data_IF_582954807916
#
_entry.id   IF_582954807916
#
_cell.length_a   1.000
_cell.length_b   1.000
_cell.length_c   1.000
_cell.angle_alpha   90.00
_cell.angle_beta   90.00
_cell.angle_gamma   90.00
#
_symmetry.space_group_name_H-M   'P 1'
#
loop_
_entity.id
_entity.type
_entity.pdbx_description
1 polymer ?
#
# COMPACT_ATOMS: atom_id res chain seq x y z
N UNK A 1 -21.30 13.55 -12.96
CA UNK A 1 -20.54 11.78 -12.61
C UNK A 1 -21.58 10.29 -12.60
N UNK A 2 -21.28 9.38 -13.25
CA UNK A 2 -21.98 8.50 -13.43
C UNK A 2 -22.84 8.08 -12.03
N UNK A 3 -23.57 7.64 -12.62
CA UNK A 3 -24.03 6.90 -11.26
C UNK A 3 -23.82 5.55 -10.97
N UNK A 4 -23.13 4.60 -9.78
CA UNK A 4 -22.95 3.31 -9.42
C UNK A 4 -23.90 2.64 -10.65
N UNK A 5 -23.53 1.40 -11.33
CA UNK A 5 -24.22 0.40 -12.21
C UNK A 5 -24.05 -0.57 -11.03
N UNK A 6 -25.48 -1.07 -10.92
CA UNK A 6 -25.89 -2.09 -9.74
C UNK A 6 -24.94 -3.64 -10.48
N UNK A 7 -25.20 -3.56 -11.43
CA UNK A 7 -24.57 -4.60 -12.30
C UNK A 7 -23.15 -5.14 -12.04
N UNK A 8 -22.43 -4.39 -11.87
CA UNK A 8 -21.19 -4.55 -11.13
C UNK A 8 -21.02 -4.97 -9.87
N UNK A 9 -22.03 -5.08 -8.96
CA UNK A 9 -21.69 -5.57 -7.94
C UNK A 9 -21.40 -7.53 -7.63
N UNK A 10 -19.92 -7.76 -7.12
CA UNK A 10 -19.50 -8.95 -7.09
C UNK A 10 -18.33 -8.94 -8.57
N UNK A 11 -18.69 -8.50 -9.58
CA UNK A 11 -17.58 -8.34 -10.61
C UNK A 11 -16.48 -7.62 -10.67
N UNK A 12 -15.68 -7.89 -11.68
CA UNK A 12 -13.97 -7.45 -11.38
C UNK A 12 -14.18 -6.68 -12.58
N UNK A 13 -13.53 -5.07 -12.59
CA UNK A 13 -13.20 -4.48 -14.23
C UNK A 13 -12.00 -4.22 -13.95
N UNK A 14 -11.44 -4.95 -14.92
CA UNK A 14 -9.72 -5.06 -15.56
C UNK A 14 -9.45 -3.77 -16.23
N UNK A 15 -8.05 -3.68 -16.16
CA UNK A 15 -7.55 -2.47 -16.93
C UNK A 15 -8.22 -1.46 -17.44
N UNK A 16 -8.52 -0.55 -16.21
CA UNK A 16 -9.12 0.70 -16.16
C UNK A 16 -8.09 1.65 -15.63
N UNK A 17 -8.32 2.72 -16.68
CA UNK A 17 -7.22 3.93 -16.11
C UNK A 17 -7.93 4.67 -15.08
N UNK A 18 -6.65 4.35 -14.38
CA UNK A 18 -6.86 5.45 -12.88
C UNK A 18 -6.19 7.03 -13.26
N UNK A 19 -5.18 7.02 -14.24
CA UNK A 19 -4.47 8.45 -14.25
C UNK A 19 -3.77 8.22 -15.30
N UNK A 20 -3.38 9.77 -16.16
CA UNK A 20 -2.38 9.20 -17.50
C UNK A 20 -1.74 10.16 -16.67
N UNK A 21 -0.21 9.84 -17.15
CA UNK A 21 1.12 10.84 -16.57
C UNK A 21 1.78 10.50 -17.70
N UNK A 22 2.65 11.64 -17.87
CA UNK A 22 3.46 11.89 -18.76
C UNK A 22 3.22 11.20 -20.10
N UNK A 23 2.05 11.26 -20.49
CA UNK A 23 1.43 10.42 -21.75
C UNK A 23 1.23 9.15 -21.30
N UNK A 24 1.72 8.38 -20.28
CA UNK A 24 1.84 6.72 -19.89
C UNK A 24 0.07 6.82 -19.24
N UNK A 25 -0.58 5.44 -19.95
CA UNK A 25 -1.98 5.46 -19.35
C UNK A 25 -1.12 4.18 -18.16
N UNK A 26 -1.60 4.63 -16.69
CA UNK A 26 -2.41 4.02 -15.38
C UNK A 26 -3.36 3.16 -14.86
N UNK A 27 -3.05 1.72 -14.81
CA UNK A 27 -4.19 0.43 -15.15
C UNK A 27 -4.27 -0.33 -13.76
N UNK A 28 -5.43 -0.04 -13.19
CA UNK A 28 -6.24 -0.57 -12.23
C UNK A 28 -7.15 -2.06 -12.59
N UNK A 29 -7.09 -3.03 -11.09
CA UNK A 29 -8.36 -3.52 -11.36
C UNK A 29 -8.95 -3.31 -10.30
N UNK A 30 -10.26 -3.45 -10.70
CA UNK A 30 -11.39 -2.91 -10.09
C UNK A 30 -12.35 -4.17 -9.35
N UNK A 31 -12.17 -4.55 -8.08
CA UNK A 31 -13.14 -5.58 -7.56
C UNK A 31 -14.22 -5.23 -6.28
N UNK A 32 -15.20 -5.27 -6.70
CA UNK A 32 -16.54 -5.16 -6.14
C UNK A 32 -17.19 -5.94 -5.30
N UNK A 33 -17.37 -5.35 -3.97
CA UNK A 33 -18.30 -6.13 -2.68
C UNK A 33 -19.83 -7.29 -3.96
N UNK A 34 -20.17 -7.90 -3.51
CA UNK A 34 -21.23 -8.53 -3.71
C UNK A 34 -22.52 -8.06 -2.84
N UNK A 35 -22.01 -7.57 -1.66
CA UNK A 35 -22.77 -6.38 -0.74
C UNK A 35 -23.61 -4.96 -0.88
N UNK A 36 -24.12 -4.48 -0.88
CA UNK A 36 -24.62 -2.66 -0.72
C UNK A 36 -23.11 -2.30 -0.09
N UNK A 37 -23.32 -1.10 -0.95
CA UNK A 37 -22.64 0.42 -0.43
C UNK A 37 -22.81 1.22 0.12
N UNK A 38 -22.34 2.42 0.41
CA UNK A 38 -21.21 2.92 0.09
C UNK A 38 -19.98 2.08 0.60
N UNK A 39 -19.03 1.13 0.33
CA UNK A 39 -17.48 0.27 0.53
C UNK A 39 -16.45 0.98 1.03
N UNK A 40 -16.29 0.94 2.71
CA UNK A 40 -14.59 1.45 2.24
C UNK A 40 -13.60 1.08 1.15
N UNK A 41 -12.75 1.81 0.94
CA UNK A 41 -11.99 1.31 -0.54
C UNK A 41 -10.72 0.87 -0.15
N UNK A 42 -10.11 0.03 -0.03
CA UNK A 42 -8.63 -0.76 -0.38
C UNK A 42 -7.97 -1.12 -0.92
N UNK A 43 -6.79 0.09 -1.89
CA UNK A 43 -5.89 -0.22 -2.72
C UNK A 43 -4.64 -0.72 -2.46
N UNK A 44 -4.07 -1.94 -3.00
CA UNK A 44 -3.47 -2.87 -3.42
C UNK A 44 -2.39 -2.44 -3.91
N UNK A 45 -0.93 -2.71 -3.68
CA UNK A 45 0.00 -1.61 -4.49
C UNK A 45 0.87 -3.29 -4.47
N UNK A 46 1.50 -3.47 -5.63
CA UNK A 46 2.27 -4.98 -5.59
C UNK A 46 4.06 -4.86 -5.36
N UNK A 47 4.27 -5.77 -4.78
CA UNK A 47 5.99 -5.57 -5.55
C UNK A 47 6.49 -5.66 -6.24
N UNK A 48 8.04 -6.13 -6.19
CA UNK A 48 8.83 -6.38 -7.44
C UNK A 48 9.90 -5.16 -7.63
N UNK A 49 10.42 -4.94 -6.67
CA UNK A 49 11.96 -4.31 -6.36
C UNK A 49 11.26 -2.80 -7.00
N UNK A 50 9.99 -2.54 -7.43
CA UNK A 50 9.94 -1.01 -8.19
C UNK A 50 10.29 -1.13 -9.65
N UNK A 51 11.26 -2.46 -10.06
CA UNK A 51 11.05 -2.86 -11.44
C UNK A 51 10.47 -3.90 -11.88
N UNK A 52 9.38 -4.61 -11.48
CA UNK A 52 8.62 -5.75 -11.89
C UNK A 52 7.60 -5.93 -10.95
N UNK A 53 6.66 -6.87 -11.78
CA UNK A 53 5.75 -6.53 -10.81
C UNK A 53 3.85 -6.26 -12.05
N UNK A 54 2.56 -6.62 -11.44
CA UNK A 54 1.78 -6.28 -11.75
C UNK A 54 0.30 -6.13 -10.61
N UNK A 55 -0.51 -5.84 -11.20
CA UNK A 55 -1.39 -5.35 -10.92
C UNK A 55 -2.67 -7.21 -10.56
N UNK A 56 -1.54 -7.95 -9.86
CA UNK A 56 -2.39 -9.73 -9.78
C UNK A 56 -3.29 -9.74 -8.96
N UNK A 57 -4.37 -10.91 -9.42
CA UNK A 57 -5.70 -11.39 -9.09
C UNK A 57 -5.54 -11.30 -7.41
N UNK A 58 -6.08 -10.71 -6.24
CA UNK A 58 -5.78 -10.37 -5.01
C UNK A 58 -6.63 -11.19 -4.36
N UNK A 59 -6.46 -11.94 -3.22
CA UNK A 59 -7.18 -12.83 -2.15
C UNK A 59 -8.83 -11.89 -2.40
N UNK A 60 -9.53 -13.08 -2.81
CA UNK A 60 -10.89 -12.69 -2.44
C UNK A 60 -11.20 -12.09 -0.86
N UNK A 61 -10.60 -11.91 0.44
CA UNK A 61 -10.74 -11.68 1.45
C UNK A 61 -11.89 -10.40 1.52
N UNK A 62 -11.07 -9.31 1.28
CA UNK A 62 -11.34 -8.38 1.33
C UNK A 62 -12.34 -8.01 1.17
N UNK A 63 -12.56 -8.68 0.01
CA UNK A 63 -14.07 -7.97 -1.48
C UNK A 63 -15.04 -8.62 -0.62
N UNK A 64 -14.93 -10.49 -0.14
CA UNK A 64 -16.05 -10.58 0.66
C UNK A 64 -16.23 -10.14 1.90
N UNK A 65 -15.59 -9.49 2.62
CA UNK A 65 -16.10 -8.63 3.78
C UNK A 65 -16.60 -7.10 3.56
N UNK A 66 -16.79 -6.99 1.99
CA UNK A 66 -17.15 -5.78 1.61
C UNK A 66 -16.88 -4.61 1.69
N UNK A 67 -15.03 -4.98 1.19
CA UNK A 67 -14.48 -3.77 0.95
C UNK A 67 -13.98 -3.75 -0.59
N UNK A 68 -14.16 -2.49 -0.87
CA UNK A 68 -13.99 -2.22 -2.63
C UNK A 68 -12.36 -2.44 -2.83
N UNK A 69 -11.73 -3.26 -3.61
CA UNK A 69 -10.54 -3.71 -3.56
C UNK A 69 -10.15 -3.10 -4.99
N UNK A 70 -8.90 -2.02 -5.00
CA UNK A 70 -8.49 -1.72 -6.32
C UNK A 70 -7.24 -2.06 -6.13
N UNK A 71 -6.43 -2.97 -7.32
CA UNK A 71 -4.67 -3.59 -7.58
C UNK A 71 -4.13 -2.13 -8.37
N UNK A 72 -3.17 -1.65 -8.40
CA UNK A 72 -2.91 -0.51 -9.37
C UNK A 72 -1.62 -0.68 -9.65
N UNK A 73 -1.07 -0.66 -10.97
CA UNK A 73 0.07 -0.70 -11.44
C UNK A 73 0.54 0.58 -11.15
N UNK A 74 2.10 0.68 -11.55
CA UNK A 74 2.57 2.23 -11.38
C UNK A 74 3.92 1.81 -12.00
N UNK A 75 4.27 3.39 -12.44
CA UNK A 75 5.53 3.46 -13.50
C UNK A 75 6.37 3.00 -12.65
N UNK A 76 7.50 2.24 -13.03
CA UNK A 76 8.69 1.58 -12.66
C UNK A 76 10.31 1.68 -13.53
N UNK A 77 10.91 1.78 -13.00
CA UNK A 77 12.19 1.45 -13.43
C UNK A 77 12.75 0.27 -14.44
N UNK A 78 13.37 0.19 -15.24
CA UNK A 78 14.27 1.31 -15.97
C UNK A 78 14.13 2.75 -16.53
N UNK A 79 12.31 2.64 -16.62
CA UNK A 79 11.89 3.70 -17.79
C UNK A 79 11.45 4.88 -16.92
N UNK A 80 11.09 4.66 -15.61
CA UNK A 80 11.11 5.50 -14.55
C UNK A 80 11.57 5.19 -13.14
N UNK A 81 12.02 6.73 -12.60
CA UNK A 81 13.03 6.74 -11.24
C UNK A 81 11.96 7.08 -10.03
N UNK A 82 12.17 7.31 -9.14
CA UNK A 82 12.09 7.49 -7.67
C UNK A 82 11.52 9.39 -8.41
N UNK A 83 10.75 10.16 -7.92
CA UNK A 83 9.55 9.80 -7.69
C UNK A 83 8.38 9.58 -8.22
N UNK A 84 8.66 8.87 -9.82
CA UNK A 84 7.41 8.79 -10.69
C UNK A 84 6.80 7.95 -9.71
N UNK A 85 6.83 6.75 -9.11
CA UNK A 85 6.12 5.41 -8.63
C UNK A 85 5.54 5.80 -7.36
N UNK A 86 6.08 6.93 -6.39
CA UNK A 86 4.97 7.17 -5.43
C UNK A 86 4.09 8.29 -5.70
N UNK A 87 3.83 9.21 -6.52
CA UNK A 87 3.04 10.01 -7.56
C UNK A 87 1.90 9.48 -8.13
N UNK A 88 2.14 8.09 -8.61
CA UNK A 88 0.79 6.97 -9.01
C UNK A 88 0.55 6.80 -8.09
N UNK A 89 1.19 6.05 -7.03
CA UNK A 89 -0.16 5.90 -6.13
C UNK A 89 -0.79 6.76 -5.48
N UNK A 90 -0.11 8.12 -5.08
CA UNK A 90 -1.07 9.31 -5.07
C UNK A 90 -2.05 9.54 -5.66
N UNK A 91 -1.71 9.42 -7.26
CA UNK A 91 -2.85 9.31 -8.22
C UNK A 91 -3.80 8.75 -8.27
N UNK A 92 -3.76 7.46 -8.06
CA UNK A 92 -4.80 6.05 -8.04
C UNK A 92 -5.92 6.71 -6.80
N UNK A 93 -5.20 7.18 -5.55
CA UNK A 93 -6.21 7.58 -4.39
C UNK A 93 -7.08 8.62 -4.82
N UNK A 94 -6.71 9.63 -5.64
CA UNK A 94 -7.20 11.17 -5.99
C UNK A 94 -8.11 10.72 -6.97
N UNK A 95 -7.86 9.94 -7.58
CA UNK A 95 -8.71 9.20 -8.77
C UNK A 95 -9.90 8.56 -8.16
N UNK A 96 -9.80 7.27 -7.00
CA UNK A 96 -11.12 6.97 -6.08
C UNK A 96 -11.63 7.64 -5.63
N UNK A 97 -11.11 9.20 -5.15
CA UNK A 97 -12.18 10.10 -4.64
C UNK A 97 -12.84 11.36 -5.72
N UNK A 98 -12.43 11.30 -6.35
CA UNK A 98 -12.81 11.84 -7.85
C UNK A 98 -14.08 10.78 -8.46
N UNK A 99 -13.86 9.81 -8.47
CA UNK A 99 -15.08 8.99 -9.02
C UNK A 99 -15.83 8.08 -7.87
N UNK A 100 -15.67 8.52 -6.53
CA UNK A 100 -16.33 8.20 -5.58
C UNK A 100 -17.69 7.83 -5.64
N UNK A 101 -18.27 8.07 -6.76
CA UNK A 101 -20.02 7.88 -6.68
C UNK A 101 -19.99 6.76 -7.35
N UNK A 102 -19.11 6.48 -8.62
CA UNK A 102 -18.73 5.82 -9.66
C UNK A 102 -18.72 4.73 -9.53
N UNK A 103 -17.81 4.28 -8.25
CA UNK A 103 -17.29 3.34 -7.27
C UNK A 103 -18.17 2.92 -6.65
N UNK A 104 -19.74 3.65 -6.34
CA UNK A 104 -20.16 3.41 -4.75
C UNK A 104 -19.03 3.36 -3.24
N UNK A 105 -17.88 4.30 -3.52
CA UNK A 105 -16.90 4.24 -2.86
C UNK A 105 -17.50 5.17 -1.46
N UNK A 106 -16.91 4.82 -0.41
CA UNK A 106 -16.94 6.06 0.44
C UNK A 106 -15.55 6.97 0.60
N UNK A 107 -15.55 8.02 0.38
CA UNK A 107 -13.87 8.70 0.24
C UNK A 107 -13.58 8.66 1.16
N UNK A 108 -13.90 9.09 2.89
CA UNK A 108 -13.36 8.79 4.10
C UNK A 108 -12.94 7.60 4.45
N UNK A 109 -13.04 6.45 3.83
CA UNK A 109 -12.88 5.00 3.98
C UNK A 109 -11.75 4.94 3.26
N UNK A 110 -10.64 5.49 3.02
CA UNK A 110 -9.83 4.53 2.36
C UNK A 110 -8.12 4.53 2.66
N UNK A 111 -8.33 3.07 2.47
CA UNK A 111 -6.35 2.35 3.21
C UNK A 111 -6.03 2.01 2.38
N UNK A 112 -4.14 1.69 2.33
CA UNK A 112 -2.91 1.57 1.56
C UNK A 112 -2.76 -0.07 2.17
N UNK A 113 -2.55 -0.84 1.00
CA UNK A 113 -1.96 -1.90 1.90
C UNK A 113 -0.59 -2.70 0.60
N UNK A 114 0.15 -2.97 0.62
CA UNK A 114 1.35 -3.35 0.16
C UNK A 114 2.59 -4.23 0.19
N UNK A 115 2.92 -4.91 -0.45
CA UNK A 115 3.96 -5.81 -0.28
C UNK A 115 5.46 -5.30 -0.25
N UNK A 116 6.43 -6.03 0.29
CA UNK A 116 7.30 -5.41 -0.03
C UNK A 116 7.89 -3.89 -1.16
N UNK A 117 8.06 -3.57 -2.01
CA UNK A 117 8.46 -2.11 -2.62
C UNK A 117 7.01 -1.83 -2.58
N UNK A 118 5.35 -2.33 -3.00
CA UNK A 118 4.66 -2.18 -2.91
C UNK A 118 4.15 -1.53 -0.83
N UNK A 119 4.77 -2.11 -0.32
CA UNK A 119 4.67 -2.05 1.50
C UNK A 119 5.11 -0.44 1.48
N UNK A 120 6.67 -0.12 1.16
CA UNK A 120 7.36 0.79 0.80
C UNK A 120 6.01 1.56 0.34
N UNK A 121 6.17 1.78 -1.00
CA UNK A 121 4.90 2.98 -1.46
C UNK A 121 3.89 3.22 -0.72
N UNK A 122 2.80 2.26 -0.24
CA UNK A 122 2.40 2.19 1.15
C UNK A 122 2.42 3.40 2.05
N UNK A 123 3.42 2.75 2.70
CA UNK A 123 4.20 3.51 3.92
C UNK A 123 4.14 5.11 3.56
N UNK A 124 5.12 5.15 2.24
CA UNK A 124 5.88 6.75 1.82
C UNK A 124 4.10 7.28 1.87
N UNK A 125 3.41 6.85 0.79
CA UNK A 125 2.00 7.92 0.59
C UNK A 125 1.07 7.83 1.44
N UNK A 126 1.30 6.93 2.57
CA UNK A 126 0.24 7.62 4.02
C UNK A 126 0.68 8.12 4.97
N UNK A 127 2.09 8.36 5.15
CA UNK A 127 2.97 9.55 5.75
C UNK A 127 3.06 10.81 5.19
N UNK A 128 3.56 10.71 3.83
CA UNK A 128 3.85 11.99 2.97
C UNK A 128 2.94 12.99 2.57
N UNK A 129 2.76 14.30 3.11
CA UNK A 129 1.92 14.98 2.51
C UNK A 129 2.44 15.86 1.59
N UNK A 130 1.14 16.99 1.11
CA UNK A 130 1.39 17.36 -0.17
C UNK A 130 2.71 18.35 0.33
N UNK A 131 3.47 18.78 1.12
CA UNK A 131 4.63 19.35 1.08
C UNK A 131 5.86 19.06 0.03
N UNK A 132 5.80 17.45 0.07
CA UNK A 132 6.76 16.92 -0.33
C UNK A 132 6.34 17.50 -2.05
N UNK A 133 5.56 17.66 -2.57
CA UNK A 133 5.89 17.88 -3.87
C UNK A 133 4.89 16.83 -4.60
N UNK A 134 5.25 15.76 -4.42
CA UNK A 134 4.80 14.50 -5.29
C UNK A 134 2.87 14.09 -5.22
N UNK A 135 1.77 15.20 -4.72
CA UNK A 135 1.09 15.36 -5.52
C UNK A 135 0.40 15.94 -6.75
N UNK A 136 1.11 15.37 -8.13
CA UNK A 136 0.96 15.43 -9.52
C UNK A 136 0.16 14.99 -10.18
N UNK A 137 -0.32 15.61 -11.47
CA UNK A 137 -1.41 14.86 -12.26
C UNK A 137 -2.58 15.27 -12.06
N UNK A 138 -3.22 14.66 -12.54
CA UNK A 138 -5.03 14.48 -12.55
C UNK A 138 -5.35 14.76 -10.96
N UNK A 139 -6.77 15.75 -10.69
CA UNK A 139 -7.73 15.18 -9.44
C UNK A 139 -7.05 15.96 -8.49
N UNK A 140 -5.93 16.88 -8.86
CA UNK A 140 -5.23 17.98 -7.48
C UNK A 140 -6.35 18.46 -6.82
N UNK A 141 -7.38 18.75 -6.84
CA UNK A 141 -8.51 19.36 -5.91
C UNK A 141 -8.96 18.02 -4.97
N UNK A 142 -8.47 16.77 -5.33
CA UNK A 142 -9.06 15.16 -4.49
C UNK A 142 -7.31 15.44 -3.51
N UNK A 143 -7.67 15.05 -1.72
CA UNK A 143 -7.09 14.63 -1.09
C UNK A 143 -6.31 13.10 -1.39
N UNK A 144 -4.82 13.10 -1.20
CA UNK A 144 -4.08 11.43 -1.29
C UNK A 144 -4.26 10.96 0.17
N UNK A 145 -4.56 11.92 1.18
CA UNK A 145 -4.41 10.98 2.65
C UNK A 145 -5.55 10.25 2.25
N UNK A 146 -4.45 8.93 3.62
CA UNK A 146 -5.79 8.03 3.71
C UNK A 146 -6.15 7.71 5.06
N UNK A 147 -7.10 6.79 5.34
CA UNK A 147 -7.31 6.32 6.86
C UNK A 147 -6.64 5.04 7.27
N UNK A 148 -6.00 4.39 7.01
CA UNK A 148 -5.27 3.58 7.14
C UNK A 148 -4.11 3.40 6.36
N UNK A 149 -2.99 2.00 7.02
CA UNK A 149 -1.79 1.64 6.34
C UNK A 149 -1.37 0.38 6.46
N UNK A 150 -1.50 -0.71 5.53
CA UNK A 150 -0.99 -1.81 6.08
C UNK A 150 0.39 -2.10 5.51
N UNK A 151 1.61 -1.91 6.01
CA UNK A 151 2.64 -2.54 5.38
C UNK A 151 3.10 -3.79 5.58
N UNK A 152 3.45 -4.27 4.39
CA UNK A 152 4.02 -6.16 4.36
C UNK A 152 5.66 -6.20 4.02
N UNK A 153 6.71 -5.95 4.76
CA UNK A 153 7.78 -6.81 3.90
C UNK A 153 8.24 -5.67 3.63
N UNK A 154 8.11 -4.43 3.60
CA UNK A 154 8.48 -3.15 3.13
C UNK A 154 9.90 -2.36 3.39
N UNK A 155 10.68 -1.94 2.57
CA UNK A 155 12.24 -1.56 2.76
C UNK A 155 11.40 0.34 3.59
N UNK A 156 11.85 0.64 5.10
CA UNK A 156 11.35 1.67 5.62
C UNK A 156 12.10 2.67 5.90
N UNK A 157 13.46 2.21 5.70
CA UNK A 157 15.04 3.30 5.72
C UNK A 157 15.88 2.61 5.46
N UNK A 158 15.43 3.45 3.70
CA UNK A 158 16.49 3.08 2.28
C UNK A 158 18.15 3.62 2.43
N UNK A 159 18.59 4.84 4.12
CA UNK A 159 19.89 4.95 4.18
C UNK A 159 20.64 3.70 4.84
N UNK A 160 19.56 2.63 5.19
CA UNK A 160 20.27 1.17 5.97
C UNK A 160 20.79 0.35 4.51
N UNK A 161 22.37 -0.54 4.98
CA UNK A 161 22.80 -1.53 3.99
C UNK A 161 21.61 -2.37 3.84
N UNK A 162 21.10 -3.38 3.19
CA UNK A 162 20.70 -4.22 3.08
C UNK A 162 21.65 -5.16 3.37
N UNK A 163 21.38 -6.52 3.72
CA UNK A 163 22.06 -8.02 3.68
C UNK A 163 22.12 -8.22 2.25
N UNK A 164 21.49 -8.79 1.13
CA UNK A 164 21.56 -8.96 0.09
C UNK A 164 22.38 -7.76 -0.66
N UNK A 165 23.33 -7.80 -1.63
CA UNK A 165 24.02 -6.64 -1.99
C UNK A 165 23.33 -6.23 -3.41
N UNK A 166 22.18 -7.24 -4.40
CA UNK A 166 21.43 -6.85 -4.89
C UNK A 166 20.51 -5.62 -4.69
N UNK A 167 19.84 -5.62 -3.56
CA UNK A 167 18.95 -4.91 -2.63
C UNK A 167 19.69 -3.32 -3.01
N UNK A 168 21.06 -3.42 -2.48
CA UNK A 168 21.54 -2.09 -2.41
C UNK A 168 22.02 -1.20 -3.76
N UNK A 169 22.24 -2.17 -4.82
CA UNK A 169 22.57 -1.80 -6.25
C UNK A 169 20.63 -1.22 -6.79
N UNK A 170 20.31 -2.14 -6.40
CA UNK A 170 18.61 -1.73 -7.09
C UNK A 170 17.85 -0.67 -6.62
N UNK A 171 18.29 -0.44 -4.67
CA UNK A 171 17.68 0.91 -4.17
C UNK A 171 18.67 2.40 -5.07
N UNK A 172 19.62 1.97 -5.29
CA UNK A 172 20.69 3.06 -5.71
C UNK A 172 19.76 3.38 -6.87
N UNK A 173 20.08 2.15 -7.94
CA UNK A 173 19.47 2.65 -9.36
C UNK A 173 18.32 3.09 -9.42
N UNK A 174 17.38 3.07 -8.39
CA UNK A 174 15.67 3.73 -8.67
C UNK A 174 15.23 4.93 -7.99
N UNK A 175 16.51 5.15 -6.61
CA UNK A 175 16.16 6.18 -6.04
C UNK A 175 17.58 7.47 -6.08
N UNK A 176 18.48 6.75 -6.32
CA UNK A 176 20.16 7.52 -6.10
C UNK A 176 20.32 7.49 -4.87
N UNK A 177 21.41 7.78 -4.79
CA UNK A 177 21.74 8.05 -2.99
C UNK A 177 21.42 9.26 -2.42
N UNK A 178 21.20 10.45 -3.00
CA UNK A 178 20.97 11.87 -2.61
C UNK A 178 19.11 11.96 -2.34
N UNK A 179 18.73 10.82 -2.71
CA UNK A 179 17.07 10.66 -2.49
C UNK A 179 16.81 9.61 -1.52
N UNK A 180 17.87 8.91 -1.15
CA UNK A 180 17.67 7.58 -0.04
C UNK A 180 16.72 7.85 1.79
N UNK A 181 16.75 9.56 1.53
CA UNK A 181 16.48 10.14 3.00
C UNK A 181 15.03 10.20 2.43
N UNK A 182 14.08 11.02 1.24
CA UNK A 182 13.91 10.91 1.14
C UNK A 182 12.74 10.58 0.79
N UNK A 183 13.00 8.99 -0.01
CA UNK A 183 12.46 7.91 -0.32
C UNK A 183 11.85 7.05 1.08
N UNK A 184 12.47 7.52 2.48
CA UNK A 184 12.40 6.43 3.28
C UNK A 184 11.43 7.47 4.08
N UNK A 185 10.10 5.94 4.62
CA UNK A 185 8.86 6.21 5.21
C UNK A 185 9.29 6.73 6.81
N UNK A 186 10.40 6.02 7.08
CA UNK A 186 10.63 6.69 8.66
C UNK A 186 10.82 7.67 8.86
N UNK A 187 11.38 8.48 7.69
CA UNK A 187 11.86 10.30 7.74
C UNK A 187 10.59 10.98 8.00
N UNK A 188 9.36 10.77 7.51
CA UNK A 188 8.15 11.51 7.63
C UNK A 188 7.24 10.68 8.45
N UNK A 189 7.32 9.90 9.78
CA UNK A 189 6.46 9.80 10.85
C UNK A 189 6.57 11.02 11.85
N UNK A 190 5.18 11.06 12.14
CA UNK A 190 4.85 12.77 12.43
C UNK A 190 3.22 12.43 13.17
N UNK A 191 2.94 13.70 13.70
CA UNK A 191 1.78 13.35 14.77
C UNK A 191 1.24 13.46 13.93
N UNK A 192 -0.39 12.67 13.91
CA UNK A 192 -1.49 12.53 12.47
C UNK A 192 -1.56 11.62 11.69
N UNK A 193 -0.49 11.34 11.58
CA UNK A 193 -0.21 10.11 10.98
C UNK A 193 -1.44 9.09 10.62
N UNK A 194 -2.01 8.33 9.78
CA UNK A 194 -2.57 7.28 9.55
C UNK A 194 -2.04 6.34 10.60
N UNK A 195 -3.21 5.20 11.04
CA UNK A 195 -2.76 4.42 12.20
C UNK A 195 -2.23 3.11 11.14
N UNK A 196 -1.21 2.50 11.56
CA UNK A 196 -0.22 1.85 10.75
C UNK A 196 -0.37 0.62 10.98
N UNK A 197 -0.79 -0.50 10.39
CA UNK A 197 -0.41 -2.30 10.89
C UNK A 197 0.69 -2.33 9.77
N UNK A 198 1.78 -3.32 10.34
CA UNK A 198 2.98 -3.47 9.73
C UNK A 198 3.36 -5.20 10.07
N UNK A 199 3.34 -5.86 8.90
CA UNK A 199 3.48 -7.42 9.28
C UNK A 199 4.96 -7.43 8.61
N UNK A 200 5.84 -8.27 8.87
CA UNK A 200 6.92 -8.93 8.86
C UNK A 200 7.49 -10.00 9.06
N UNK A 201 8.44 -11.11 7.87
CA UNK A 201 8.81 -12.37 8.62
C UNK A 201 9.60 -11.99 9.20
N UNK A 202 10.30 -13.21 10.12
CA UNK A 202 11.25 -13.04 10.82
C UNK A 202 12.59 -13.41 10.27
N UNK A 203 12.66 -14.18 9.20
CA UNK A 203 13.85 -14.96 8.44
C UNK A 203 13.68 -14.47 6.86
N UNK A 204 12.96 -12.86 6.52
CA UNK A 204 13.30 -12.35 5.80
C UNK A 204 14.69 -11.94 5.21
N UNK A 205 14.80 -12.58 4.51
CA UNK A 205 16.51 -12.44 3.93
C UNK A 205 16.36 -11.50 2.73
N UNK A 206 15.25 -11.00 2.02
CA UNK A 206 15.66 -9.81 1.29
C UNK A 206 15.52 -8.62 2.10
N UNK A 207 14.21 -8.02 2.74
CA UNK A 207 14.29 -6.93 3.56
C UNK A 207 14.16 -7.35 4.86
N UNK A 208 15.10 -7.42 5.75
CA UNK A 208 15.14 -7.53 7.31
C UNK A 208 14.04 -7.05 8.20
N UNK A 209 14.05 -8.23 8.92
CA UNK A 209 12.51 -7.29 10.20
C UNK A 209 12.65 -5.91 10.62
N UNK A 210 14.45 -6.13 10.73
CA UNK A 210 14.53 -4.41 11.48
C UNK A 210 14.14 -3.46 10.64
N UNK A 211 13.61 -3.28 9.52
CA UNK A 211 13.21 -2.23 8.82
C UNK A 211 11.46 -1.79 9.28
N UNK A 212 10.84 -3.02 9.44
CA UNK A 212 9.79 -3.05 10.25
C UNK A 212 9.73 -2.42 11.70
N UNK A 213 10.64 -2.79 12.32
CA UNK A 213 10.67 -2.71 13.78
C UNK A 213 11.47 -0.59 13.67
N UNK A 214 12.00 -0.56 13.12
CA UNK A 214 12.31 1.34 12.76
C UNK A 214 11.31 2.10 12.13
N UNK A 215 10.05 1.41 11.40
CA UNK A 215 8.99 1.71 11.20
C UNK A 215 8.12 2.55 12.58
N UNK A 216 7.57 0.97 12.91
CA UNK A 216 6.54 1.17 13.91
C UNK A 216 7.46 2.14 15.46
N UNK A 217 8.66 1.65 15.51
CA UNK A 217 9.26 3.04 16.79
C UNK A 217 9.53 4.62 16.22
N UNK A 218 9.68 4.71 15.05
CA UNK A 218 9.36 5.71 14.68
C UNK A 218 8.14 6.53 14.50
N UNK A 219 7.09 5.91 14.29
CA UNK A 219 5.71 6.09 14.71
C UNK A 219 4.98 6.39 15.91
N UNK A 220 5.52 5.43 16.72
CA UNK A 220 5.44 5.50 18.01
C UNK A 220 5.78 6.72 18.76
N UNK A 221 6.88 7.23 18.54
CA UNK A 221 8.04 7.99 18.87
C UNK A 221 7.08 9.32 18.56
N UNK A 222 6.57 9.10 17.19
CA UNK A 222 5.81 10.43 16.90
C UNK A 222 4.32 10.80 17.36
N UNK A 223 3.69 9.89 18.10
CA UNK A 223 2.40 9.91 18.77
C UNK A 223 1.77 9.04 17.91
N UNK A 224 1.90 8.24 16.66
CA UNK A 224 1.06 7.56 15.87
C UNK A 224 0.57 6.68 16.08
N UNK A 225 -0.54 5.94 16.25
CA UNK A 225 -0.94 4.50 16.56
C UNK A 225 -0.08 3.71 15.09
N UNK A 226 0.35 2.70 15.87
CA UNK A 226 1.50 1.48 14.66
C UNK A 226 0.96 0.36 15.70
N UNK A 227 0.51 -0.52 15.05
CA UNK A 227 0.82 -2.34 15.17
C UNK A 227 1.56 -2.88 14.72
N UNK A 228 2.61 -3.81 15.18
CA UNK A 228 3.58 -4.70 14.71
C UNK A 228 3.09 -6.05 14.74
N UNK A 229 3.37 -7.24 13.82
CA UNK A 229 3.10 -8.32 13.75
C UNK A 229 4.44 -8.92 13.68
N UNK A 230 5.26 -10.09 14.10
CA UNK A 230 6.27 -10.37 13.48
C UNK A 230 6.09 -11.95 13.54
N UNK A 231 5.93 -12.28 11.96
CA UNK A 231 5.55 -13.74 11.92
C UNK A 231 7.46 -14.44 12.31
N UNK A 232 7.12 -15.28 12.52
CA UNK A 232 7.53 -16.70 13.31
C UNK A 232 8.10 -17.69 12.06
N UNK A 233 9.53 -17.58 11.53
CA UNK A 233 10.14 -18.77 10.34
C UNK A 233 9.36 -18.07 8.81
N UNK A 234 9.04 -17.37 8.91
CA UNK A 234 8.36 -16.55 7.66
C UNK A 234 9.42 -15.60 6.71
N UNK A 235 9.54 -16.02 5.72
CA UNK A 235 10.22 -15.45 4.72
C UNK A 235 9.70 -13.70 4.00
N UNK A 236 10.60 -13.75 2.78
CA UNK A 236 10.17 -12.53 2.45
C UNK A 236 8.59 -12.81 1.27
N UNK A 237 8.70 -13.53 0.75
CA UNK A 237 7.23 -14.05 0.16
C UNK A 237 5.69 -14.83 1.11
N UNK A 238 6.40 -14.10 2.50
CA UNK A 238 4.93 -14.65 3.04
C UNK A 238 5.26 -16.78 3.41
N UNK A 239 6.26 -17.10 2.66
CA UNK A 239 6.53 -18.71 2.63
C UNK A 239 7.35 -18.96 3.87
N UNK A 240 7.12 -20.45 4.36
CA UNK A 240 7.48 -20.91 5.35
C UNK A 240 9.54 -21.39 4.90
N UNK A 241 10.14 -20.82 6.27
CA UNK A 241 11.65 -20.97 6.27
C UNK A 241 11.83 -21.13 7.84
N UNK A 242 12.28 -23.05 7.58
CA UNK A 242 13.28 -23.51 8.75
C UNK A 242 12.61 -23.54 9.91
N UNK A 243 11.23 -24.07 9.75
CA UNK A 243 10.47 -24.23 10.77
C UNK A 243 9.15 -24.41 10.68
N UNK A 244 8.15 -24.55 11.93
CA UNK A 244 7.10 -24.54 12.01
C UNK A 244 6.11 -23.09 11.52
N UNK A 245 5.46 -22.73 10.88
CA UNK A 245 4.65 -21.29 10.82
C UNK A 245 3.24 -21.56 11.42
N UNK A 246 3.23 -20.15 12.42
CA UNK A 246 2.08 -20.35 13.96
C UNK A 246 1.10 -19.76 12.97
N UNK A 247 0.80 -19.02 11.87
CA UNK A 247 -0.16 -18.03 11.66
C UNK A 247 -0.45 -18.08 9.99
N UNK A 248 -1.27 -18.51 9.66
CA UNK A 248 -1.52 -18.79 7.88
C UNK A 248 -1.68 -17.26 7.41
N UNK A 249 -1.28 -17.53 6.27
CA UNK A 249 -2.29 -16.00 5.67
C UNK A 249 -3.68 -16.27 5.69
N UNK A 250 -4.46 -16.31 5.61
CA UNK A 250 -5.69 -15.97 5.92
C UNK A 250 -6.03 -15.53 7.36
N UNK A 251 -5.18 -16.02 8.73
CA UNK A 251 -5.65 -15.43 10.07
C UNK A 251 -4.09 -13.98 9.81
N UNK A 252 -3.29 -13.52 8.82
CA UNK A 252 -2.99 -12.49 8.83
C UNK A 252 -4.03 -11.52 7.79
N UNK A 253 -4.54 -12.06 6.88
CA UNK A 253 -5.69 -11.34 6.44
C UNK A 253 -6.99 -10.78 7.63
N UNK A 254 -7.09 -12.08 8.22
CA UNK A 254 -8.34 -12.01 9.44
C UNK A 254 -7.76 -10.41 10.35
N UNK A 255 -6.64 -10.52 10.73
CA UNK A 255 -5.91 -9.82 11.37
C UNK A 255 -5.92 -7.91 10.44
N UNK A 256 -5.80 -8.21 9.77
CA UNK A 256 -6.12 -7.00 8.90
C UNK A 256 -7.43 -6.34 8.40
N UNK A 257 -8.41 -7.37 8.14
CA UNK A 257 -10.06 -6.47 8.40
C UNK A 257 -10.45 -6.42 10.12
N UNK A 258 -10.05 -7.46 11.04
CA UNK A 258 -10.37 -6.49 11.94
C UNK A 258 -9.57 -5.20 12.65
N UNK A 259 -8.33 -4.39 12.04
CA UNK A 259 -7.42 -3.76 11.96
C UNK A 259 -8.50 -2.27 11.37
N UNK A 260 -8.19 -2.63 9.99
CA UNK A 260 -9.54 -1.99 9.14
C UNK A 260 -10.40 -1.82 9.62
N UNK A 261 -11.28 -2.57 10.33
CA UNK A 261 -12.66 -2.57 11.01
C UNK A 261 -12.56 -0.99 12.36
N UNK A 262 -11.46 -1.15 12.77
CA UNK A 262 -11.29 -0.60 14.06
C UNK A 262 -10.68 1.23 13.22
N UNK A 263 -10.12 1.20 12.57
CA UNK A 263 -9.60 1.79 11.69
C UNK A 263 -11.40 2.99 10.84
N UNK A 264 -12.42 2.13 10.53
CA UNK A 264 -13.05 3.21 9.72
C UNK A 264 -14.76 3.20 10.71
N UNK A 265 -14.61 2.53 11.71
CA UNK A 265 -15.67 2.70 12.86
C UNK A 265 -16.44 1.71 12.67
N UNK A 266 -15.98 0.26 12.28
CA UNK A 266 -16.99 -0.82 12.13
C UNK A 266 -16.86 -1.31 13.46
N UNK A 267 -17.69 -2.18 14.21
CA UNK A 267 -17.87 -2.88 15.06
C UNK A 267 -17.07 -4.27 14.37
N UNK A 268 -15.91 -4.78 15.05
CA UNK A 268 -15.75 -6.09 14.61
C UNK A 268 -16.61 -7.53 15.36
N UNK A 269 -17.76 -7.56 14.30
CA UNK A 269 -18.56 -8.64 14.68
C UNK A 269 -17.22 -10.10 14.67
#
# INVERSE_FOLDING_TARGET
MTAFDPAKLGAIEQDVTYCKMDGHELKMDVYYPASSGPWPGLVFVHGGGWTEGDKAPLPVIPTAAGYLVVSINYRMYPDYRFPAMIEDVKCAIRSLRAHAVEYNLDPERIALIGHSAGGHLAALAGLVDERAGWDVGPYRDQSSRVQAVIEMSGPTDLTRQFPAEWVNELKTNVFGVEQWGSGSPVTYAAPGAPPFLIVHGDTDDVVPAEQAHLLHNALLKAGAQSELIILQNVGHGFEPVGGTVTTSVEEVFEMILVFLARCFGGQAE
#
